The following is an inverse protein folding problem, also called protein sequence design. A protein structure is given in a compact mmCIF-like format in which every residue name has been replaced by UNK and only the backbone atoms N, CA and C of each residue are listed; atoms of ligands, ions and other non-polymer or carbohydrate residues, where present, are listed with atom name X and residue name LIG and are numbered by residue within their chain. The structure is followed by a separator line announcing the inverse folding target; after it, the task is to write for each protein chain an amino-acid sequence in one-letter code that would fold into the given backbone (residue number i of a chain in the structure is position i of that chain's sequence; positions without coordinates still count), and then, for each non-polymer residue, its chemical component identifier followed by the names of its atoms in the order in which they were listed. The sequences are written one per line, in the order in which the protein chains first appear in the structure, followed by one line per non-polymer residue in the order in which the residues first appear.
data_IF_151853564712
#
_entry.id   IF_151853564712
#
_cell.length_a   1.000
_cell.length_b   1.000
_cell.length_c   1.000
_cell.angle_alpha   90.00
_cell.angle_beta   90.00
_cell.angle_gamma   90.00
#
_symmetry.space_group_name_H-M   'P 1'
#
loop_
_entity.id
_entity.type
_entity.pdbx_description
1 polymer ?
#
# COMPACT_ATOMS: atom_id res chain seq x y z
N UNK A 1 1.77 -7.88 -4.17
CA UNK A 1 1.42 -8.61 -2.75
C UNK A 1 0.55 -9.54 -3.23
N UNK A 2 0.25 -10.36 -2.27
CA UNK A 2 -0.74 -11.65 -2.66
C UNK A 2 -2.29 -10.77 -1.74
N UNK A 3 -3.16 -11.51 -2.24
CA UNK A 3 -4.50 -11.07 -1.33
C UNK A 3 -4.65 -11.87 -0.47
N UNK A 4 -5.05 -12.04 0.58
CA UNK A 4 -5.24 -12.76 1.70
C UNK A 4 -6.48 -12.74 2.44
N UNK A 5 -7.14 -14.06 2.86
CA UNK A 5 -8.33 -13.95 3.32
C UNK A 5 -7.92 -13.28 5.00
N UNK A 6 -8.57 -11.79 5.10
CA UNK A 6 -8.94 -11.10 6.25
C UNK A 6 -9.43 -12.25 7.30
N UNK A 7 -9.28 -11.83 8.69
CA UNK A 7 -9.73 -12.56 9.71
C UNK A 7 -11.36 -11.66 9.57
N UNK A 8 -12.25 -12.52 9.95
CA UNK A 8 -13.37 -12.15 10.26
C UNK A 8 -14.08 -11.60 8.76
N UNK A 9 -13.32 -12.01 7.89
CA UNK A 9 -14.20 -11.54 6.20
C UNK A 9 -15.49 -11.99 6.33
N UNK A 10 -16.44 -10.77 6.10
CA UNK A 10 -18.06 -10.93 5.72
C UNK A 10 -18.30 -10.81 4.34
N UNK A 11 -17.65 -10.68 2.97
CA UNK A 11 -17.96 -11.16 2.21
C UNK A 11 -16.50 -11.36 1.04
N UNK A 12 -16.98 -11.93 0.03
CA UNK A 12 -16.19 -11.83 -0.90
C UNK A 12 -16.20 -11.07 -1.93
N UNK A 13 -16.10 -10.40 -2.68
CA UNK A 13 -16.48 -9.46 -4.38
C UNK A 13 -15.22 -9.64 -5.26
N UNK A 14 -16.06 -9.06 -6.52
CA UNK A 14 -14.90 -9.10 -7.69
C UNK A 14 -14.83 -9.95 -8.43
N UNK A 15 -15.43 -11.40 -8.02
CA UNK A 15 -15.09 -12.46 -8.74
C UNK A 15 -16.00 -13.01 -9.89
N UNK A 16 -17.42 -12.55 -9.54
CA UNK A 16 -18.32 -12.36 -10.84
C UNK A 16 -18.11 -11.67 -11.64
N UNK A 17 -17.20 -11.23 -12.12
CA UNK A 17 -16.65 -9.87 -12.68
C UNK A 17 -15.71 -10.19 -13.46
N UNK A 18 -14.84 -11.71 -12.99
CA UNK A 18 -13.51 -12.26 -13.80
C UNK A 18 -12.16 -11.58 -13.19
N UNK A 19 -12.92 -11.22 -11.86
CA UNK A 19 -11.05 -11.00 -11.50
C UNK A 19 -11.13 -11.67 -10.11
N UNK A 20 -9.62 -11.95 -9.62
CA UNK A 20 -9.65 -12.53 -8.64
C UNK A 20 -10.84 -12.03 -7.14
N UNK A 21 -11.05 -13.18 -6.78
CA UNK A 21 -11.92 -12.93 -5.31
C UNK A 21 -11.41 -11.82 -4.33
N UNK A 22 -11.59 -10.74 -3.78
CA UNK A 22 -11.25 -9.77 -2.60
C UNK A 22 -12.12 -9.83 -1.63
N UNK A 23 -11.45 -10.91 -0.61
CA UNK A 23 -12.27 -11.30 0.63
C UNK A 23 -11.96 -9.53 1.46
N UNK A 24 -13.04 -9.46 2.08
CA UNK A 24 -13.26 -8.03 2.72
C UNK A 24 -14.08 -8.42 4.04
N UNK A 25 -13.49 -7.41 5.01
CA UNK A 25 -14.70 -7.31 6.40
C UNK A 25 -15.10 -5.96 6.25
N UNK A 26 -16.61 -5.92 6.90
CA UNK A 26 -17.32 -4.61 7.24
C UNK A 26 -16.47 -3.91 8.40
N UNK A 27 -16.06 -2.97 8.52
CA UNK A 27 -15.85 -2.56 10.20
C UNK A 27 -16.25 -1.26 10.32
N UNK A 28 -16.43 -0.24 11.44
CA UNK A 28 -17.30 0.91 11.92
C UNK A 28 -15.71 1.29 12.14
N UNK A 29 -15.32 2.91 11.52
CA UNK A 29 -14.03 3.44 11.87
C UNK A 29 -14.43 4.93 12.03
N UNK A 30 -13.47 5.47 12.96
CA UNK A 30 -13.24 6.78 13.42
C UNK A 30 -12.54 7.34 11.96
N UNK A 31 -13.44 8.62 11.43
CA UNK A 31 -12.98 8.99 10.19
C UNK A 31 -12.68 10.46 10.52
N UNK A 32 -11.63 11.11 10.86
CA UNK A 32 -11.29 12.46 10.08
C UNK A 32 -12.24 13.42 9.42
N UNK A 33 -12.58 12.90 8.29
CA UNK A 33 -13.30 13.12 7.35
C UNK A 33 -14.73 12.99 7.58
N UNK A 34 -15.28 11.87 7.69
CA UNK A 34 -16.13 11.14 7.74
C UNK A 34 -16.86 10.85 8.76
N UNK A 35 -15.98 11.24 10.18
CA UNK A 35 -16.98 11.68 11.27
C UNK A 35 -16.29 10.15 12.32
N UNK A 36 -17.44 9.95 13.59
CA UNK A 36 -17.26 8.97 14.15
C UNK A 36 -18.31 7.92 13.85
N UNK A 37 -18.17 6.50 13.85
CA UNK A 37 -19.19 5.42 13.34
C UNK A 37 -19.23 5.63 11.44
N UNK A 38 -18.54 6.18 10.96
CA UNK A 38 -18.07 5.67 9.80
C UNK A 38 -17.67 4.50 9.16
N UNK A 39 -18.95 4.00 8.03
CA UNK A 39 -18.66 2.63 7.44
C UNK A 39 -17.69 2.37 6.59
N UNK A 40 -16.81 1.24 6.99
CA UNK A 40 -15.70 0.78 6.47
C UNK A 40 -15.38 -0.82 5.76
N UNK A 41 -14.70 -0.73 4.79
CA UNK A 41 -14.32 -2.25 4.16
C UNK A 41 -12.72 -2.06 4.25
N UNK A 42 -12.24 -3.57 4.68
CA UNK A 42 -10.68 -3.95 4.38
C UNK A 42 -10.70 -4.38 3.88
N UNK A 43 -9.59 -5.23 3.51
CA UNK A 43 -8.87 -6.52 2.65
C UNK A 43 -7.40 -6.53 3.29
N UNK A 44 -7.00 -7.75 3.50
CA UNK A 44 -5.70 -7.81 3.99
C UNK A 44 -4.62 -8.38 2.68
N UNK A 45 -3.55 -8.03 2.89
CA UNK A 45 -2.48 -8.22 1.44
C UNK A 45 -1.08 -8.45 2.06
N UNK A 46 -1.10 -9.69 1.70
CA UNK A 46 0.87 -10.26 2.24
C UNK A 46 2.25 -9.56 0.99
N UNK A 47 3.22 -9.07 1.35
CA UNK A 47 4.10 -9.14 0.85
C UNK A 47 4.98 -10.47 0.47
N UNK A 48 4.87 -10.51 -0.74
CA UNK A 48 5.93 -11.66 -1.22
C UNK A 48 7.68 -11.60 -0.44
N UNK A 49 8.62 -12.54 -0.18
CA UNK A 49 9.72 -12.49 0.77
C UNK A 49 10.58 -10.96 -0.03
N UNK A 50 10.39 -11.01 -1.30
CA UNK A 50 10.89 -9.94 -2.18
C UNK A 50 10.32 -8.27 -2.29
N UNK A 51 9.03 -8.84 -2.25
CA UNK A 51 8.14 -7.28 -2.16
C UNK A 51 8.38 -6.75 -0.55
N UNK A 52 8.70 -7.75 0.51
CA UNK A 52 9.13 -7.20 1.84
C UNK A 52 10.64 -6.47 2.08
N UNK A 53 11.21 -7.05 1.29
CA UNK A 53 12.84 -7.07 1.57
C UNK A 53 12.59 -5.16 0.33
N UNK A 54 11.98 -5.20 -0.60
CA UNK A 54 11.73 -3.65 -1.36
C UNK A 54 11.15 -2.59 0.22
N UNK A 55 9.94 -3.24 0.57
CA UNK A 55 9.12 -2.28 1.77
C UNK A 55 10.27 -1.80 2.64
N UNK A 56 11.08 -2.74 3.15
CA UNK A 56 12.04 -2.97 4.37
C UNK A 56 13.11 -1.73 3.89
N UNK A 57 13.55 -1.43 2.61
CA UNK A 57 14.35 -0.66 1.84
C UNK A 57 13.53 0.63 1.54
N UNK A 58 12.21 1.26 2.49
CA UNK A 58 11.66 2.49 2.00
C UNK A 58 11.07 2.19 0.90
N UNK A 59 10.83 1.35 0.10
CA UNK A 59 9.49 1.17 -1.28
C UNK A 59 8.37 1.85 -0.78
N UNK A 60 7.57 2.58 -1.52
CA UNK A 60 5.72 2.97 -1.21
C UNK A 60 5.29 1.17 -1.71
N UNK A 61 3.82 1.50 -1.24
CA UNK A 61 2.92 0.81 -1.19
C UNK A 61 2.44 1.73 -2.31
N UNK A 62 1.97 1.01 -3.85
CA UNK A 62 1.56 2.07 -4.79
C UNK A 62 0.53 1.11 -5.77
N UNK A 63 -0.67 2.16 -5.66
CA UNK A 63 -2.11 2.25 -6.15
C UNK A 63 -1.90 2.62 -7.41
N UNK A 64 -2.21 1.82 -8.40
CA UNK A 64 -2.10 2.26 -9.87
C UNK A 64 -3.98 2.48 -10.18
N UNK A 65 -4.56 3.36 -11.02
CA UNK A 65 -5.53 3.17 -11.43
C UNK A 65 -5.50 3.34 -12.98
N UNK A 66 -6.64 2.29 -13.93
CA UNK A 66 -6.35 1.94 -14.97
C UNK A 66 -7.33 2.91 -15.26
N UNK A 67 -7.11 4.09 -16.28
CA UNK A 67 -8.04 4.59 -17.23
C UNK A 67 -8.02 6.25 -16.54
N UNK A 68 -9.13 7.28 -16.99
CA UNK A 68 -9.36 8.58 -17.20
C UNK A 68 -10.81 8.95 -16.41
N UNK A 69 -11.06 8.05 -15.83
CA UNK A 69 -12.45 7.83 -14.56
C UNK A 69 -12.15 7.13 -13.68
N UNK A 70 -11.87 7.49 -12.24
CA UNK A 70 -11.89 6.71 -11.40
C UNK A 70 -12.63 5.27 -11.17
N UNK A 71 -12.05 3.99 -11.52
CA UNK A 71 -12.64 3.34 -11.40
C UNK A 71 -12.12 1.92 -10.17
N UNK A 72 -12.35 0.92 -10.16
CA UNK A 72 -11.72 0.16 -9.01
C UNK A 72 -10.17 0.23 -8.49
N UNK A 73 -10.21 0.35 -7.25
CA UNK A 73 -8.60 0.00 -6.89
C UNK A 73 -7.64 -1.17 -6.68
N UNK A 74 -6.24 -0.79 -6.85
CA UNK A 74 -5.80 -2.27 -7.06
C UNK A 74 -4.29 -2.11 -6.05
N UNK A 75 -3.69 -2.70 -4.77
CA UNK A 75 -2.65 -1.97 -4.28
C UNK A 75 -1.55 -3.27 -4.81
N UNK A 76 -0.49 -2.39 -4.79
CA UNK A 76 1.38 -3.04 -5.16
C UNK A 76 2.32 -2.44 -4.05
N UNK A 77 3.43 -3.27 -4.21
CA UNK A 77 4.61 -3.38 -3.79
C UNK A 77 5.76 -2.53 -4.76
N UNK A 78 5.48 -1.07 -5.08
CA UNK A 78 6.65 -0.73 -5.60
C UNK A 78 8.10 -0.51 -5.68
N UNK A 79 8.84 -0.14 -6.62
CA UNK A 79 10.23 -0.52 -6.39
C UNK A 79 11.09 0.15 -5.33
N UNK A 80 12.31 -0.53 -4.81
CA UNK A 80 13.05 -0.18 -3.84
C UNK A 80 13.91 1.26 -4.55
N UNK A 81 13.23 2.00 -3.76
CA UNK A 81 14.61 3.60 -3.50
C UNK A 81 15.43 2.97 -3.40
N UNK A 82 16.45 2.96 -4.16
CA UNK A 82 17.97 2.98 -3.33
C UNK A 82 18.02 4.44 -2.17
N UNK A 83 18.37 3.94 -1.23
CA UNK A 83 18.65 4.50 0.23
C UNK A 83 19.20 6.12 -0.76
N UNK A 84 18.80 7.24 -0.31
CA UNK A 84 19.13 8.39 -0.75
C UNK A 84 20.56 9.09 0.04
N UNK A 85 21.36 8.61 -0.62
CA UNK A 85 23.18 8.67 0.23
C UNK A 85 22.93 10.05 0.53
N UNK A 86 22.21 10.72 -0.04
CA UNK A 86 22.62 12.59 0.49
C UNK A 86 21.44 12.63 1.46
N UNK A 87 20.74 11.92 2.19
CA UNK A 87 19.85 11.83 3.38
C UNK A 87 20.69 11.52 4.48
N UNK A 88 21.54 10.55 4.38
CA UNK A 88 22.21 10.17 5.63
C UNK A 88 23.14 10.99 5.68
N UNK A 89 24.42 11.80 3.99
CA UNK A 89 25.11 12.70 4.57
C UNK A 89 24.75 13.59 4.82
N UNK A 90 23.40 14.30 4.92
CA UNK A 90 23.22 15.33 5.66
C UNK A 90 22.76 15.21 7.51
N UNK A 91 22.26 14.08 7.61
CA UNK A 91 22.05 13.43 8.87
C UNK A 91 23.40 12.65 9.97
N UNK A 92 24.27 13.02 9.09
CA UNK A 92 25.51 12.08 10.06
C UNK A 92 26.90 13.37 9.89
N UNK A 93 26.26 14.59 9.64
CA UNK A 93 27.33 15.61 9.85
C UNK A 93 28.03 15.59 8.79
N UNK A 94 28.50 14.75 8.11
CA UNK A 94 29.20 14.90 7.12
C UNK A 94 29.72 15.92 5.54
N UNK A 95 30.93 16.07 5.10
CA UNK A 95 30.90 17.96 4.77
C UNK A 95 30.50 17.75 3.71
N UNK A 96 29.73 18.67 3.00
CA UNK A 96 28.90 18.54 1.53
C UNK A 96 30.29 18.17 0.54
N UNK A 97 30.21 17.42 -0.38
CA UNK A 97 30.99 17.81 -1.80
C UNK A 97 31.31 19.00 -2.17
N UNK A 98 31.86 19.29 -3.25
CA UNK A 98 32.34 21.00 -3.57
C UNK A 98 31.64 20.96 -4.71
N UNK A 99 30.59 21.76 -4.76
CA UNK A 99 29.62 22.18 -5.91
C UNK A 99 31.16 22.11 -6.92
N UNK A 100 31.11 21.89 -8.58
CA UNK A 100 31.89 22.05 -9.70
C UNK A 100 30.92 22.74 -10.29
#
# INVERSE_FOLDING_TARGET
MQISVIEGATRIIGESQGYLGLPLRDEVINCTVGGEGTPAMVSAWLPTPEELARLNAGAAVELRIHGTQHPPVMIEVGEAKLPDILYFAQRLGGPLPPQR
#
